data_IF_610705190650
#
_entry.id   IF_610705190650
#
_cell.length_a   1.000
_cell.length_b   1.000
_cell.length_c   1.000
_cell.angle_alpha   90.00
_cell.angle_beta   90.00
_cell.angle_gamma   90.00
#
_symmetry.space_group_name_H-M   'P 1'
#
loop_
_entity.id
_entity.type
_entity.pdbx_description
1 polymer ?
#
# COMPACT_ATOMS: atom_id res chain seq x y z
N UNK A 1 -32.06 16.37 -19.85
CA UNK A 1 -32.86 15.98 -20.83
C UNK A 1 -32.71 14.23 -20.37
N UNK A 2 -33.24 13.77 -19.20
CA UNK A 2 -32.68 12.99 -19.01
C UNK A 2 -33.49 11.86 -20.43
N UNK A 3 -31.72 10.97 -20.71
CA UNK A 3 -32.07 9.42 -21.64
C UNK A 3 -33.55 9.25 -21.59
N UNK A 4 -34.32 9.03 -21.97
CA UNK A 4 -35.52 8.25 -22.03
C UNK A 4 -35.46 6.40 -22.71
N UNK A 5 -34.57 6.53 -22.68
CA UNK A 5 -33.85 5.07 -23.26
C UNK A 5 -33.93 4.37 -22.28
N UNK A 6 -35.18 2.96 -22.07
CA UNK A 6 -34.78 2.00 -21.21
C UNK A 6 -34.04 1.29 -21.02
N UNK A 7 -33.04 1.64 -19.78
CA UNK A 7 -31.89 1.16 -19.29
C UNK A 7 -32.21 -0.65 -19.73
N UNK A 8 -31.24 -1.37 -20.48
CA UNK A 8 -31.18 -2.41 -20.89
C UNK A 8 -30.74 -3.58 -19.42
N UNK A 9 -31.17 -4.34 -19.16
CA UNK A 9 -30.82 -5.35 -18.10
C UNK A 9 -29.57 -5.31 -18.06
N UNK A 10 -28.60 -4.88 -19.13
CA UNK A 10 -27.04 -5.29 -18.87
C UNK A 10 -26.56 -4.14 -18.15
N UNK A 11 -27.16 -2.46 -17.99
CA UNK A 11 -27.08 -1.44 -17.48
C UNK A 11 -26.71 -1.39 -15.75
N UNK A 12 -28.09 -2.90 -15.48
CA UNK A 12 -28.31 -2.94 -13.97
C UNK A 12 -27.60 -3.80 -13.65
N UNK A 13 -26.49 -4.57 -14.35
CA UNK A 13 -25.67 -5.67 -13.62
C UNK A 13 -24.89 -5.50 -13.21
N UNK A 14 -24.17 -3.35 -13.75
CA UNK A 14 -23.12 -3.26 -13.98
C UNK A 14 -22.86 -1.97 -12.99
N UNK A 15 -24.21 -2.11 -12.00
CA UNK A 15 -23.97 -0.91 -11.14
C UNK A 15 -25.04 0.51 -11.78
N UNK A 16 -25.10 1.34 -10.66
CA UNK A 16 -25.88 2.43 -11.06
C UNK A 16 -25.08 3.62 -11.98
N UNK A 17 -26.41 3.93 -12.23
CA UNK A 17 -26.06 5.16 -12.91
C UNK A 17 -26.09 6.36 -11.91
N UNK A 18 -25.04 7.19 -11.95
CA UNK A 18 -24.80 8.34 -10.70
C UNK A 18 -25.13 9.62 -12.29
N UNK A 19 -26.03 10.41 -12.03
CA UNK A 19 -26.18 11.29 -12.04
C UNK A 19 -25.54 12.25 -10.54
N UNK A 20 -24.81 12.78 -10.19
CA UNK A 20 -24.05 13.48 -9.54
C UNK A 20 -24.68 15.00 -9.07
N UNK A 21 -25.68 15.48 -9.86
CA UNK A 21 -26.27 16.28 -10.17
C UNK A 21 -27.73 15.53 -8.94
N UNK A 22 -28.12 14.77 -9.09
CA UNK A 22 -29.32 14.65 -7.79
C UNK A 22 -28.96 13.80 -6.62
N UNK A 23 -27.39 13.43 -6.34
CA UNK A 23 -27.39 12.79 -4.96
C UNK A 23 -28.17 11.16 -4.78
N UNK A 24 -28.72 10.47 -6.11
CA UNK A 24 -29.21 9.44 -6.18
C UNK A 24 -28.48 8.48 -6.83
N UNK A 25 -27.55 7.59 -5.91
CA UNK A 25 -27.20 6.46 -6.84
C UNK A 25 -28.24 5.24 -5.94
N UNK A 26 -29.04 4.66 -7.43
CA UNK A 26 -29.29 3.38 -7.38
C UNK A 26 -28.59 2.47 -7.49
N UNK A 27 -28.08 1.14 -6.26
CA UNK A 27 -27.88 0.17 -6.45
C UNK A 27 -28.60 -0.77 -6.66
N UNK A 28 -28.68 -1.65 -8.03
CA UNK A 28 -29.31 -3.07 -7.89
C UNK A 28 -28.36 -4.36 -7.59
N UNK A 29 -29.51 -4.63 -6.70
CA UNK A 29 -29.03 -5.55 -6.00
C UNK A 29 -29.41 -7.06 -6.47
N UNK A 30 -28.95 -7.81 -7.66
CA UNK A 30 -29.53 -8.97 -7.69
C UNK A 30 -29.98 -10.22 -6.71
N UNK A 31 -30.70 -10.65 -6.17
CA UNK A 31 -31.13 -11.82 -5.60
C UNK A 31 -30.17 -12.79 -5.39
N UNK A 32 -28.52 -12.39 -5.39
CA UNK A 32 -27.99 -13.86 -4.92
C UNK A 32 -28.34 -14.61 -3.74
N UNK A 33 -28.34 -16.68 -4.10
CA UNK A 33 -28.07 -16.57 -3.39
C UNK A 33 -26.54 -17.44 -2.96
N UNK A 34 -25.99 -16.52 -3.16
CA UNK A 34 -24.30 -17.19 -2.83
C UNK A 34 -23.45 -16.32 -2.06
N UNK A 35 -23.18 -17.12 -1.18
CA UNK A 35 -22.42 -17.13 0.00
C UNK A 35 -21.69 -15.86 -0.20
N UNK A 36 -20.74 -15.39 -1.34
CA UNK A 36 -20.05 -14.38 -1.95
C UNK A 36 -20.79 -13.54 -2.31
N UNK A 37 -21.30 -12.85 -1.30
CA UNK A 37 -22.41 -11.77 -1.54
C UNK A 37 -21.49 -10.25 -2.63
N UNK A 38 -21.93 -10.30 -3.68
CA UNK A 38 -21.05 -8.98 -4.43
C UNK A 38 -21.78 -8.07 -3.98
N UNK A 39 -23.35 -7.86 -3.90
CA UNK A 39 -23.73 -6.71 -3.79
C UNK A 39 -23.58 -5.62 -2.71
N UNK A 40 -22.70 -6.43 -2.05
CA UNK A 40 -22.44 -5.45 -0.73
C UNK A 40 -21.02 -4.48 -1.19
N UNK A 41 -20.24 -5.21 -2.04
CA UNK A 41 -18.55 -4.79 -3.03
C UNK A 41 -19.60 -3.33 -3.65
N UNK A 42 -20.51 -3.79 -4.71
CA UNK A 42 -21.33 -3.00 -5.58
C UNK A 42 -21.94 -2.02 -4.81
N UNK A 43 -22.22 -1.86 -3.74
CA UNK A 43 -23.43 -0.98 -3.22
C UNK A 43 -22.32 0.19 -2.45
N UNK A 44 -21.60 -0.62 -1.97
CA UNK A 44 -20.04 0.04 -1.04
C UNK A 44 -19.58 1.14 -2.18
N UNK A 45 -19.13 0.39 -3.36
CA UNK A 45 -18.41 1.07 -4.88
C UNK A 45 -19.44 2.18 -5.21
N UNK A 46 -20.40 1.93 -5.18
CA UNK A 46 -21.44 3.39 -5.85
C UNK A 46 -22.11 4.03 -4.99
N UNK A 47 -22.21 3.74 -3.51
CA UNK A 47 -22.06 4.80 -2.54
C UNK A 47 -20.52 5.92 -2.55
N UNK A 48 -19.31 4.86 -2.57
CA UNK A 48 -18.62 6.17 -2.85
C UNK A 48 -17.93 7.05 -4.10
N UNK A 49 -19.02 6.82 -5.34
CA UNK A 49 -19.70 7.94 -5.96
C UNK A 49 -20.56 9.03 -6.06
N UNK A 50 -21.44 8.11 -5.38
CA UNK A 50 -22.25 8.65 -4.49
C UNK A 50 -21.36 10.43 -3.48
N UNK A 51 -20.89 9.98 -2.99
CA UNK A 51 -19.40 10.92 -2.07
C UNK A 51 -18.69 11.62 -2.60
N UNK A 52 -18.80 11.57 -4.17
CA UNK A 52 -17.79 12.45 -5.05
C UNK A 52 -16.40 11.47 -5.24
N UNK A 53 -16.36 10.56 -5.02
CA UNK A 53 -15.07 9.93 -5.53
C UNK A 53 -15.34 9.12 -6.85
N UNK A 54 -14.31 9.72 -7.58
CA UNK A 54 -14.15 8.68 -9.01
C UNK A 54 -13.24 7.20 -8.67
N UNK A 55 -12.89 6.34 -9.70
CA UNK A 55 -12.08 5.40 -9.10
C UNK A 55 -10.99 5.71 -8.98
N UNK A 56 -10.07 5.10 -8.05
CA UNK A 56 -9.10 5.07 -7.79
C UNK A 56 -7.87 5.25 -8.64
N UNK A 57 -8.20 4.60 -9.67
CA UNK A 57 -7.88 4.18 -11.66
C UNK A 57 -8.26 5.25 -12.30
N UNK A 58 -9.52 6.20 -12.24
CA UNK A 58 -9.79 7.05 -13.21
C UNK A 58 -8.57 8.01 -13.55
N UNK A 59 -9.11 8.52 -14.74
CA UNK A 59 -7.81 9.19 -15.11
C UNK A 59 -8.58 10.52 -15.14
N UNK A 60 -10.02 11.20 -15.07
CA UNK A 60 -10.65 12.04 -15.62
C UNK A 60 -10.06 12.65 -14.01
N UNK A 61 -9.31 13.01 -13.11
CA UNK A 61 -8.41 13.60 -12.35
C UNK A 61 -7.21 14.06 -11.72
N UNK A 62 -6.39 13.05 -12.33
CA UNK A 62 -5.04 13.15 -12.59
C UNK A 62 -4.65 12.37 -11.09
N UNK A 63 -5.75 11.49 -10.48
CA UNK A 63 -5.15 11.03 -9.06
C UNK A 63 -5.44 9.93 -9.57
N UNK A 64 -4.28 8.70 -9.22
CA UNK A 64 -3.96 7.63 -8.98
C UNK A 64 -3.56 7.36 -8.05
N UNK A 65 -3.98 6.85 -6.88
CA UNK A 65 -3.38 6.76 -5.71
C UNK A 65 -3.07 5.50 -5.61
N UNK A 66 -3.53 4.38 -5.79
CA UNK A 66 -3.52 2.86 -5.44
C UNK A 66 -3.86 1.65 -6.42
N UNK A 67 -3.14 0.86 -6.54
CA UNK A 67 -3.26 -0.54 -7.09
C UNK A 67 -4.05 -1.34 -6.45
N UNK A 68 -5.65 -1.50 -7.01
CA UNK A 68 -6.39 -2.54 -5.95
C UNK A 68 -6.56 -2.47 -4.67
N UNK A 69 -7.06 -3.39 -4.16
CA UNK A 69 -7.10 -3.43 -2.58
C UNK A 69 -8.00 -2.54 -1.93
N UNK A 70 -9.43 -1.73 -2.83
CA UNK A 70 -9.69 -0.63 -2.44
C UNK A 70 -11.21 -0.38 -2.74
N UNK A 71 -12.20 -0.56 -2.35
CA UNK A 71 -13.52 -0.76 -2.69
C UNK A 71 -13.77 0.40 -4.46
N UNK A 72 -13.10 1.20 -4.61
CA UNK A 72 -12.92 2.23 -5.41
C UNK A 72 -11.63 2.24 -6.46
N UNK A 73 -11.15 0.79 -6.19
CA UNK A 73 -10.11 0.02 -7.10
C UNK A 73 -11.14 -0.54 -7.79
N UNK A 74 -9.81 -1.32 -9.18
CA UNK A 74 -10.17 -2.29 -10.11
C UNK A 74 -10.22 -3.29 -9.35
N UNK A 75 -10.75 -4.32 -9.46
CA UNK A 75 -10.60 -6.06 -9.62
C UNK A 75 -9.74 -6.68 -8.91
N UNK A 76 -9.11 -6.17 -7.95
CA UNK A 76 -8.21 -7.30 -7.15
C UNK A 76 -9.14 -7.49 -5.80
N UNK A 77 -9.73 -8.51 -6.12
CA UNK A 77 -10.53 -8.72 -4.78
C UNK A 77 -10.37 -10.02 -4.16
N UNK A 78 -10.24 -10.29 -4.52
CA UNK A 78 -10.05 -12.00 -3.95
C UNK A 78 -8.64 -12.36 -3.27
N UNK A 79 -7.85 -11.91 -2.93
CA UNK A 79 -6.42 -12.62 -1.97
C UNK A 79 -6.84 -11.67 -1.14
N UNK A 80 -6.20 -12.80 0.07
CA UNK A 80 -5.62 -12.62 1.27
C UNK A 80 -4.88 -11.50 1.83
N UNK A 81 -5.25 -10.50 2.28
CA UNK A 81 -4.89 -9.04 2.57
C UNK A 81 -4.71 -8.23 1.69
N UNK A 82 -6.04 -8.56 0.63
CA UNK A 82 -6.30 -7.52 -0.63
C UNK A 82 -7.75 -7.34 -0.94
N UNK A 83 -8.53 -7.68 0.23
CA UNK A 83 -10.14 -8.08 -0.18
C UNK A 83 -10.66 -6.50 -0.54
N UNK A 84 -10.32 -5.49 -0.38
CA UNK A 84 -10.69 -4.20 -1.32
C UNK A 84 -11.77 -3.78 -0.34
N UNK A 85 -12.12 -4.06 1.18
CA UNK A 85 -13.06 -4.09 1.84
C UNK A 85 -13.11 -2.54 2.72
N UNK A 86 -12.12 -1.90 1.81
CA UNK A 86 -11.71 -0.46 2.95
C UNK A 86 -12.01 0.63 1.53
N UNK A 87 -12.25 1.65 1.66
CA UNK A 87 -11.72 2.85 0.93
C UNK A 87 -10.75 3.32 1.27
N UNK A 88 -10.15 3.56 0.04
CA UNK A 88 -9.02 4.86 0.52
C UNK A 88 -8.61 5.80 1.56
N UNK A 89 -7.56 6.18 1.50
CA UNK A 89 -7.49 7.36 2.19
C UNK A 89 -8.04 8.99 1.20
N UNK A 90 -7.94 8.66 -0.15
CA UNK A 90 -8.11 9.68 -0.95
C UNK A 90 -9.25 9.58 -1.01
N UNK A 91 -10.16 8.77 -1.29
CA UNK A 91 -11.81 8.12 -1.24
C UNK A 91 -12.14 9.43 -0.13
N UNK A 92 -11.57 8.69 0.85
CA UNK A 92 -12.44 9.57 2.08
C UNK A 92 -12.38 11.37 2.25
N UNK A 93 -10.86 11.84 1.84
CA UNK A 93 -10.48 13.16 1.52
C UNK A 93 -11.57 13.10 1.21
N UNK A 94 -11.70 12.98 -0.35
CA UNK A 94 -12.94 13.08 -1.42
C UNK A 94 -14.29 13.86 -0.88
N UNK A 95 -14.62 12.60 -0.19
CA UNK A 95 -16.11 12.22 0.25
C UNK A 95 -16.42 13.49 1.58
N UNK A 96 -14.88 13.69 2.46
CA UNK A 96 -15.27 15.07 3.13
C UNK A 96 -15.01 16.20 2.68
N UNK A 97 -14.34 15.82 1.92
CA UNK A 97 -14.42 17.43 0.43
C UNK A 97 -15.59 17.94 -0.09
N UNK A 98 -16.43 16.69 -0.41
CA UNK A 98 -17.99 16.61 -1.34
C UNK A 98 -18.91 17.10 -0.34
N UNK A 99 -18.86 16.60 0.90
CA UNK A 99 -19.41 16.65 2.29
C UNK A 99 -19.89 18.22 2.76
N UNK A 100 -18.44 19.12 2.87
CA UNK A 100 -18.08 20.33 3.14
C UNK A 100 -18.16 21.32 2.27
N UNK A 101 -18.56 21.36 0.54
CA UNK A 101 -18.23 21.85 -0.55
C UNK A 101 -20.27 22.50 -0.25
N UNK A 102 -19.74 23.67 -0.07
CA UNK A 102 -21.15 24.80 0.07
C UNK A 102 -21.65 24.91 -1.24
N UNK A 103 -20.69 24.71 -2.56
CA UNK A 103 -21.06 25.20 -3.84
C UNK A 103 -21.85 23.89 -4.44
N UNK A 104 -22.07 22.63 -4.03
CA UNK A 104 -22.41 21.17 -4.53
C UNK A 104 -24.15 21.49 -4.14
N UNK A 105 -24.25 22.28 -3.60
CA UNK A 105 -25.78 22.50 -2.95
C UNK A 105 -26.36 23.88 -3.07
N UNK A 106 -25.70 24.86 -3.92
CA UNK A 106 -26.30 25.77 -4.84
C UNK A 106 -26.66 25.75 -6.04
N UNK A 107 -26.11 24.49 -6.76
CA UNK A 107 -26.48 24.19 -8.18
C UNK A 107 -27.86 23.41 -8.35
N UNK A 108 -28.38 22.89 -7.34
CA UNK A 108 -29.85 22.15 -7.17
C UNK A 108 -30.84 23.08 -7.52
N UNK A 109 -30.90 24.13 -8.14
CA UNK A 109 -31.69 25.13 -8.55
C UNK A 109 -33.11 24.79 -9.24
N UNK A 110 -33.56 23.54 -9.76
CA UNK A 110 -34.71 22.87 -10.56
C UNK A 110 -35.74 23.11 -10.45
N UNK A 111 -35.83 23.84 -8.94
CA UNK A 111 -37.50 23.85 -8.46
C UNK A 111 -37.17 24.68 -7.42
N UNK A 112 -36.66 25.52 -7.04
CA UNK A 112 -36.84 26.96 -6.27
C UNK A 112 -36.65 26.58 -4.87
N UNK A 113 -36.21 25.22 -4.56
CA UNK A 113 -36.59 25.20 -2.91
C UNK A 113 -35.09 24.24 -2.34
N UNK A 114 -34.39 25.83 -1.19
CA UNK A 114 -33.31 25.16 -0.26
C UNK A 114 -33.35 23.92 -0.30
N UNK A 115 -32.68 22.99 -0.55
CA UNK A 115 -32.14 21.69 0.01
C UNK A 115 -31.54 21.74 1.47
N UNK A 116 -32.34 21.64 2.58
CA UNK A 116 -31.12 21.93 3.53
C UNK A 116 -30.65 20.06 3.81
N UNK A 117 -29.30 20.49 4.53
CA UNK A 117 -28.28 19.36 4.08
C UNK A 117 -29.00 18.34 5.09
N UNK A 118 -29.04 17.02 4.13
CA UNK A 118 -29.99 15.84 4.76
C UNK A 118 -29.14 15.01 6.22
N UNK A 119 -28.00 16.18 6.96
CA UNK A 119 -27.66 15.20 7.92
C UNK A 119 -27.26 16.16 8.77
N UNK A 120 -27.23 15.38 10.09
CA UNK A 120 -26.82 16.26 11.69
C UNK A 120 -25.37 16.26 11.34
N UNK A 121 -24.77 17.34 12.10
CA UNK A 121 -23.08 17.00 12.67
C UNK A 121 -23.04 16.95 13.76
N UNK A 122 -22.36 16.05 14.82
CA UNK A 122 -22.37 15.73 16.14
C UNK A 122 -21.02 15.60 16.77
N UNK A 123 -20.44 16.49 17.14
CA UNK A 123 -18.88 16.25 18.36
C UNK A 123 -18.93 15.17 19.22
N UNK A 124 -17.98 14.25 18.29
CA UNK A 124 -17.62 13.12 18.99
C UNK A 124 -16.89 13.32 20.23
N UNK A 125 -16.19 14.12 20.29
CA UNK A 125 -14.82 14.39 21.76
C UNK A 125 -13.58 12.98 21.55
N UNK A 126 -13.82 12.63 19.98
CA UNK A 126 -12.48 11.80 19.53
C UNK A 126 -11.46 12.15 19.82
N UNK A 127 -10.66 11.38 20.78
CA UNK A 127 -8.98 11.80 20.69
C UNK A 127 -8.79 11.40 18.89
N UNK A 128 -8.20 12.09 17.73
CA UNK A 128 -7.47 11.44 16.62
C UNK A 128 -6.11 11.22 17.08
N UNK A 129 -5.37 9.81 16.85
CA UNK A 129 -4.00 9.69 17.20
C UNK A 129 -3.13 10.53 16.16
N UNK A 130 -2.24 11.31 16.48
CA UNK A 130 -1.57 10.92 15.95
C UNK A 130 -0.34 10.50 15.23
N UNK A 131 0.10 10.57 14.23
CA UNK A 131 1.28 9.79 13.75
C UNK A 131 2.88 10.24 13.69
N UNK A 132 3.82 9.64 13.59
CA UNK A 132 4.90 9.66 14.05
C UNK A 132 5.78 9.06 12.83
N UNK A 133 6.28 9.19 11.50
CA UNK A 133 7.25 8.33 11.06
C UNK A 133 8.99 8.92 11.38
N UNK A 134 9.34 8.16 11.53
CA UNK A 134 10.99 8.58 12.00
C UNK A 134 11.93 8.65 11.17
N UNK A 135 11.82 8.61 9.78
CA UNK A 135 13.02 8.80 8.78
C UNK A 135 12.16 9.96 7.91
N UNK A 136 12.94 10.69 7.69
CA UNK A 136 12.50 11.85 6.04
C UNK A 136 13.53 12.32 5.57
N UNK A 137 13.04 12.40 4.42
CA UNK A 137 14.28 12.68 3.27
C UNK A 137 15.39 11.63 2.99
N UNK A 138 14.83 10.23 2.96
CA UNK A 138 15.85 9.35 2.84
C UNK A 138 15.95 8.97 1.29
N UNK A 139 17.06 8.50 0.62
CA UNK A 139 17.25 8.06 -0.70
C UNK A 139 17.30 6.63 -0.36
N UNK A 140 16.96 5.72 -0.99
CA UNK A 140 16.86 4.31 -1.99
C UNK A 140 17.19 4.09 -2.99
N UNK A 141 18.23 2.51 -3.04
CA UNK A 141 18.59 2.02 -4.16
C UNK A 141 17.50 1.87 -5.25
N UNK A 142 17.63 1.41 -6.07
CA UNK A 142 16.80 0.86 -7.10
C UNK A 142 16.36 -0.46 -6.79
N UNK A 143 15.55 -1.47 -7.33
CA UNK A 143 15.44 -2.49 -7.02
C UNK A 143 15.72 -3.43 -5.70
N UNK A 144 15.73 -2.93 -4.66
CA UNK A 144 15.88 -3.23 -3.14
C UNK A 144 14.58 -3.13 -2.71
N UNK A 145 14.40 -4.19 -2.01
CA UNK A 145 13.73 -4.03 -0.79
C UNK A 145 13.47 -3.07 0.34
N UNK A 146 12.67 -2.48 1.00
CA UNK A 146 12.84 -1.53 2.26
C UNK A 146 11.24 -1.97 2.56
N UNK A 147 11.53 -1.30 4.03
CA UNK A 147 10.64 -1.79 4.99
C UNK A 147 9.94 -0.04 5.67
N UNK A 148 8.78 0.60 5.60
CA UNK A 148 8.28 1.57 6.52
C UNK A 148 7.73 1.31 7.67
N UNK A 149 7.81 2.25 8.78
CA UNK A 149 7.57 1.91 9.82
C UNK A 149 7.33 3.01 10.61
N UNK A 150 5.99 3.24 11.05
CA UNK A 150 5.31 4.40 11.99
C UNK A 150 4.71 3.95 13.20
N UNK A 151 4.22 4.80 13.79
CA UNK A 151 3.17 4.52 15.28
C UNK A 151 2.91 6.09 15.60
N UNK A 152 1.05 5.65 16.32
CA UNK A 152 0.44 6.50 16.73
C UNK A 152 0.69 6.95 17.78
N UNK A 153 0.42 8.04 18.36
CA UNK A 153 0.31 8.60 19.99
C UNK A 153 -0.97 9.35 20.13
N UNK A 154 -1.92 9.19 21.20
CA UNK A 154 -1.76 7.75 21.88
C UNK A 154 -1.81 6.19 20.92
N UNK A 155 -1.64 5.46 21.15
CA UNK A 155 -1.13 4.26 20.88
C UNK A 155 -2.53 3.10 21.76
N UNK A 156 -3.10 2.51 20.49
CA UNK A 156 -3.97 1.25 21.11
C UNK A 156 -4.00 -0.30 20.32
N UNK A 157 -3.85 -1.33 21.40
CA UNK A 157 -3.88 -2.39 20.26
C UNK A 157 -5.01 -2.90 19.07
N UNK A 158 -6.64 -1.78 19.41
CA UNK A 158 -7.42 -1.77 18.36
C UNK A 158 -7.00 -1.06 17.48
N UNK A 159 -6.31 -0.18 17.38
CA UNK A 159 -5.88 0.64 16.09
C UNK A 159 -5.68 -0.05 15.02
N UNK A 160 -5.93 -0.09 13.87
CA UNK A 160 -5.45 -0.89 12.61
C UNK A 160 -4.66 0.22 11.22
N UNK A 161 -3.63 -0.23 10.96
CA UNK A 161 -2.85 0.71 9.78
C UNK A 161 -2.64 0.15 8.67
N UNK A 162 -2.65 0.60 7.71
CA UNK A 162 -2.31 0.53 6.22
C UNK A 162 -1.42 1.41 6.01
N UNK A 163 -0.01 1.26 4.74
CA UNK A 163 0.27 2.10 4.56
C UNK A 163 0.02 2.35 2.32
N UNK A 164 -0.10 3.32 2.11
CA UNK A 164 -0.83 3.58 0.33
C UNK A 164 0.42 3.98 -0.03
N UNK A 165 0.56 3.93 -1.33
CA UNK A 165 0.81 4.61 -2.24
C UNK A 165 0.83 5.65 -2.71
N UNK A 166 0.85 6.85 -2.93
CA UNK A 166 0.17 8.20 -3.25
C UNK A 166 0.42 8.90 -4.03
N UNK A 167 0.92 7.98 -5.89
CA UNK A 167 1.58 8.86 -6.41
C UNK A 167 0.68 8.97 -7.80
N UNK A 168 0.34 10.00 -8.66
CA UNK A 168 -0.20 9.77 -9.25
C UNK A 168 0.48 9.62 -10.69
N UNK A 169 0.19 8.96 -12.15
CA UNK A 169 -0.17 8.58 -13.19
C UNK A 169 -0.53 9.55 -14.02
N UNK A 170 -0.13 9.91 -15.23
CA UNK A 170 -0.33 10.91 -16.01
C UNK A 170 -1.41 10.29 -16.67
N UNK A 171 -2.20 11.42 -17.63
CA UNK A 171 -3.31 10.55 -18.31
C UNK A 171 -3.81 9.38 -19.70
N UNK A 172 -1.68 9.37 -20.06
CA UNK A 172 -1.52 8.32 -21.01
C UNK A 172 -2.17 7.09 -20.29
N UNK A 173 -2.28 6.74 -19.41
CA UNK A 173 -2.80 5.51 -18.74
C UNK A 173 -4.10 4.96 -19.01
N UNK A 174 -4.71 4.70 -20.10
CA UNK A 174 -5.75 4.30 -20.60
C UNK A 174 -5.60 2.69 -20.00
N UNK A 175 -6.82 2.54 -19.23
CA UNK A 175 -7.36 1.39 -18.63
C UNK A 175 -8.00 0.86 -19.89
N UNK A 176 -7.83 0.08 -20.94
CA UNK A 176 -8.81 -1.05 -21.76
C UNK A 176 -9.06 -1.91 -20.93
N UNK A 177 -10.71 -1.83 -20.51
CA UNK A 177 -11.07 -3.07 -20.04
C UNK A 177 -11.05 -4.08 -20.74
N UNK A 178 -10.66 -4.21 -21.71
CA UNK A 178 -10.51 -5.26 -22.29
C UNK A 178 -8.65 -6.12 -22.81
N UNK A 179 -8.23 -4.92 -22.32
CA UNK A 179 -6.56 -5.43 -22.29
C UNK A 179 -6.19 -5.69 -20.72
N UNK A 180 -6.09 -7.22 -20.31
CA UNK A 180 -6.08 -7.69 -19.47
C UNK A 180 -4.50 -7.55 -19.00
N UNK A 181 -3.85 -6.36 -19.62
CA UNK A 181 -2.26 -6.45 -19.16
C UNK A 181 -2.08 -5.20 -18.01
N UNK A 182 -2.39 -5.62 -17.07
CA UNK A 182 -2.51 -4.61 -15.47
C UNK A 182 -1.34 -5.27 -14.60
N UNK A 183 -0.70 -4.40 -14.20
CA UNK A 183 -1.04 -3.23 -14.11
C UNK A 183 0.36 -2.80 -15.21
N UNK A 184 0.50 -1.98 -15.42
CA UNK A 184 1.14 -1.37 -16.23
C UNK A 184 2.35 -0.44 -15.35
N UNK A 185 3.33 -0.83 -14.88
CA UNK A 185 4.62 0.37 -13.60
C UNK A 185 5.54 1.05 -15.22
N UNK A 186 5.14 2.31 -14.47
CA UNK A 186 5.63 3.14 -15.12
C UNK A 186 7.09 3.57 -14.69
N UNK A 187 8.45 3.91 -14.86
CA UNK A 187 9.59 4.01 -14.64
C UNK A 187 9.36 5.49 -13.44
N UNK A 188 9.02 6.03 -13.65
CA UNK A 188 9.10 7.77 -13.48
C UNK A 188 8.05 7.68 -12.31
N UNK A 189 6.78 7.25 -12.52
CA UNK A 189 5.49 7.92 -11.80
C UNK A 189 4.71 6.93 -11.61
N UNK A 190 3.42 6.77 -10.89
CA UNK A 190 2.19 5.92 -10.89
C UNK A 190 3.03 4.84 -9.79
N UNK A 191 2.05 4.55 -9.12
CA UNK A 191 1.79 3.80 -7.90
C UNK A 191 2.57 2.24 -8.53
N UNK A 192 3.70 1.66 -7.45
CA UNK A 192 4.09 0.52 -8.05
C UNK A 192 3.82 -1.20 -6.66
N UNK A 193 2.79 -0.09 -5.38
CA UNK A 193 2.50 -1.20 -4.60
C UNK A 193 1.20 -1.35 -4.71
N UNK A 194 0.56 -2.18 -4.49
CA UNK A 194 -1.21 -2.12 -4.08
C UNK A 194 -1.27 -1.98 -2.85
N UNK A 195 -2.39 -1.22 -2.57
CA UNK A 195 -2.83 -1.16 -1.08
C UNK A 195 -3.14 -2.39 -0.24
N UNK A 196 -2.83 -2.73 0.53
CA UNK A 196 -2.73 -4.16 1.31
C UNK A 196 -4.07 -3.72 2.81
N UNK A 197 -5.07 -4.68 3.09
CA UNK A 197 -5.97 -4.52 3.88
C UNK A 197 -5.33 -4.25 5.39
N UNK A 198 -6.20 -2.95 6.45
CA UNK A 198 -5.62 -2.64 7.27
C UNK A 198 -5.43 -3.37 8.37
N UNK A 199 -4.39 -3.66 9.31
CA UNK A 199 -4.50 -4.61 9.96
C UNK A 199 -3.38 -3.88 11.39
N UNK A 200 -3.70 -4.37 12.31
CA UNK A 200 -2.71 -3.78 14.02
C UNK A 200 -1.73 -3.76 13.45
N UNK A 201 -0.55 -4.66 13.09
CA UNK A 201 0.64 -4.29 12.69
C UNK A 201 1.30 -3.57 11.46
N UNK A 202 -0.17 -3.35 10.47
CA UNK A 202 0.03 -2.27 9.53
C UNK A 202 1.19 -1.09 9.82
N UNK A 203 1.15 -0.66 10.95
CA UNK A 203 2.29 0.19 11.01
C UNK A 203 3.51 -0.13 10.44
N UNK A 204 4.18 -1.41 10.62
CA UNK A 204 5.14 -1.71 9.60
C UNK A 204 4.91 -2.56 8.10
N UNK A 205 5.30 -2.45 7.44
CA UNK A 205 5.43 -2.75 5.87
C UNK A 205 6.35 -2.74 5.07
N UNK A 206 6.67 -4.02 4.84
CA UNK A 206 7.91 -4.90 3.97
C UNK A 206 7.00 -4.62 2.50
N UNK A 207 8.48 -3.92 1.62
CA UNK A 207 8.19 -3.47 -0.10
C UNK A 207 9.13 -4.36 -0.72
N UNK A 208 8.65 -5.21 -1.35
CA UNK A 208 7.67 -5.92 -2.08
C UNK A 208 7.26 -7.02 -0.55
N UNK A 209 5.97 -7.18 -0.49
CA UNK A 209 5.24 -7.98 0.49
C UNK A 209 6.58 -9.27 1.19
N UNK A 210 6.51 -9.08 2.42
CA UNK A 210 7.48 -10.26 3.04
C UNK A 210 7.34 -11.42 3.09
N UNK A 211 6.60 -12.02 2.64
CA UNK A 211 5.88 -13.57 1.95
C UNK A 211 6.74 -13.69 0.69
N UNK A 212 6.63 -12.38 -0.19
CA UNK A 212 7.63 -13.22 -1.37
C UNK A 212 8.90 -12.39 -1.32
N UNK A 213 9.49 -11.89 -0.58
CA UNK A 213 10.46 -12.05 -0.50
C UNK A 213 11.65 -13.07 0.15
N UNK A 214 10.67 -13.75 1.13
CA UNK A 214 10.90 -15.21 1.89
C UNK A 214 11.13 -16.26 0.85
N UNK A 215 10.49 -15.73 -0.15
CA UNK A 215 10.20 -16.85 -1.44
C UNK A 215 11.61 -16.59 -2.16
N UNK A 216 12.65 -15.78 -1.98
CA UNK A 216 13.44 -15.29 -3.26
C UNK A 216 12.68 -14.25 -4.28
N UNK A 217 11.60 -13.77 -3.94
CA UNK A 217 10.60 -12.93 -4.96
C UNK A 217 11.47 -11.23 -4.72
N UNK A 218 10.78 -10.11 -5.90
CA UNK A 218 11.17 -8.80 -5.77
C UNK A 218 9.89 -8.82 -6.17
N UNK A 219 8.95 -9.48 -6.76
CA UNK A 219 7.80 -8.81 -7.27
C UNK A 219 6.34 -9.46 -6.36
N UNK A 220 5.79 -9.26 -5.96
CA UNK A 220 4.69 -9.66 -5.73
C UNK A 220 3.51 -10.27 -6.78
N UNK A 221 3.19 -11.63 -7.02
CA UNK A 221 2.67 -11.80 -8.45
C UNK A 221 1.37 -12.80 -7.73
N UNK A 222 0.10 -12.44 -8.07
CA UNK A 222 -1.09 -13.28 -7.53
C UNK A 222 -2.02 -13.54 -8.79
N UNK A 223 -2.55 -14.75 -8.57
CA UNK A 223 -3.49 -15.31 -9.17
C UNK A 223 -4.62 -14.99 -9.58
N UNK A 224 -4.96 -13.74 -10.74
CA UNK A 224 -6.33 -13.69 -10.48
C UNK A 224 -7.09 -14.55 -11.58
N UNK A 225 -8.10 -15.68 -10.93
CA UNK A 225 -9.06 -16.61 -12.13
C UNK A 225 -8.12 -16.97 -13.29
N UNK A 226 -6.95 -17.48 -12.85
CA UNK A 226 -6.29 -18.07 -14.32
C UNK A 226 -5.16 -16.97 -15.11
N UNK A 227 -5.24 -16.14 -14.31
CA UNK A 227 -4.30 -14.25 -14.82
C UNK A 227 -3.15 -13.94 -14.08
N UNK A 228 -2.46 -14.50 -13.86
CA UNK A 228 -0.73 -14.47 -13.24
C UNK A 228 -0.87 -12.32 -13.38
N UNK A 229 -0.96 -11.47 -12.10
CA UNK A 229 -0.91 -10.12 -12.35
C UNK A 229 0.00 -10.24 -10.68
N UNK A 230 1.16 -8.85 -11.35
CA UNK A 230 2.14 -8.43 -10.30
C UNK A 230 1.67 -7.11 -10.11
N UNK A 231 1.47 -7.36 -8.33
CA UNK A 231 0.48 -6.34 -7.86
C UNK A 231 1.41 -5.39 -6.99
N UNK A 232 2.51 -5.72 -6.93
CA UNK A 232 4.12 -4.77 -6.34
C UNK A 232 5.29 -5.04 -7.35
N UNK A 233 5.61 -4.16 -7.59
CA UNK A 233 6.93 -4.19 -8.08
C UNK A 233 8.12 -3.46 -7.41
N UNK A 234 9.53 -3.70 -7.25
CA UNK A 234 10.69 -2.59 -6.76
C UNK A 234 10.51 -1.48 -7.99
N UNK A 235 10.65 0.10 -6.97
CA UNK A 235 11.27 0.77 -8.20
C UNK A 235 12.61 0.53 -8.69
N UNK A 236 11.98 0.67 -9.83
CA UNK A 236 13.96 0.20 -11.09
C UNK A 236 14.20 1.28 -12.02
N UNK A 237 13.99 2.60 -11.65
CA UNK A 237 14.48 4.30 -11.84
C UNK A 237 14.71 5.25 -10.62
N UNK A 238 14.98 6.27 -11.23
CA UNK A 238 15.02 7.34 -10.28
C UNK A 238 13.33 7.87 -10.57
N UNK A 239 13.61 7.89 -9.48
CA UNK A 239 11.78 8.06 -9.05
C UNK A 239 11.70 8.94 -7.39
N UNK A 240 10.84 9.77 -7.42
CA UNK A 240 9.93 10.28 -5.90
C UNK A 240 9.35 8.93 -6.03
N UNK A 241 9.02 8.90 -4.52
CA UNK A 241 7.79 7.69 -3.83
C UNK A 241 7.43 8.60 -3.39
N UNK A 242 5.82 8.87 -3.03
CA UNK A 242 5.15 9.03 -1.87
C UNK A 242 4.54 8.47 -1.38
N UNK A 243 4.53 7.75 0.07
CA UNK A 243 3.53 7.17 0.42
C UNK A 243 3.08 7.51 1.66
N UNK A 244 2.03 7.16 2.31
CA UNK A 244 0.85 7.40 3.49
C UNK A 244 0.78 6.37 4.34
N UNK A 245 0.59 6.79 5.53
CA UNK A 245 0.89 6.13 6.52
C UNK A 245 -0.92 6.67 6.91
N UNK A 246 -1.65 5.20 7.25
CA UNK A 246 -3.11 5.93 7.59
C UNK A 246 -3.25 4.88 8.92
N UNK A 247 -3.60 5.38 9.98
CA UNK A 247 -4.58 5.10 11.32
C UNK A 247 -6.08 5.05 11.37
N UNK A 248 -6.98 3.81 11.51
CA UNK A 248 -8.65 3.88 12.36
C UNK A 248 -8.19 3.40 13.30
N UNK A 249 -9.18 4.20 14.05
CA UNK A 249 -9.15 3.77 15.55
C UNK A 249 -11.14 2.91 15.91
N UNK A 250 -11.33 2.18 14.63
CA UNK A 250 -12.34 1.04 14.51
C UNK A 250 -13.43 1.17 15.27
N UNK A 251 -13.69 2.57 16.42
CA UNK A 251 -15.09 2.22 17.14
C UNK A 251 -15.97 2.16 16.35
N UNK A 252 -17.37 1.14 16.54
CA UNK A 252 -18.02 1.59 15.76
C UNK A 252 -19.49 2.30 15.64
N UNK A 253 -19.45 3.33 16.62
CA UNK A 253 -19.88 4.81 16.48
C UNK A 253 -19.00 6.03 16.37
N UNK A 254 -18.05 6.03 16.52
CA UNK A 254 -17.25 7.49 16.60
C UNK A 254 -15.64 7.34 16.12
N UNK A 255 -15.36 5.78 15.32
CA UNK A 255 -14.41 5.97 14.60
C UNK A 255 -13.65 7.27 13.64
N UNK A 256 -12.35 7.13 14.26
CA UNK A 256 -11.57 8.39 13.67
C UNK A 256 -10.85 7.82 12.46
N UNK A 257 -10.22 8.38 11.87
CA UNK A 257 -8.96 8.24 10.77
C UNK A 257 -8.06 9.40 10.68
N UNK A 258 -6.79 9.01 11.16
CA UNK A 258 -5.50 10.63 10.64
C UNK A 258 -4.77 9.38 9.57
N UNK A 259 -3.50 10.16 8.74
CA UNK A 259 -2.53 10.32 7.98
C UNK A 259 -1.83 11.02 8.26
N UNK A 260 -0.49 10.25 7.89
CA UNK A 260 0.73 11.24 7.48
C UNK A 260 1.43 10.60 6.40
N UNK A 261 2.01 11.46 5.57
CA UNK A 261 2.76 11.45 4.25
C UNK A 261 4.05 11.66 4.49
N UNK A 262 5.32 10.68 3.61
CA UNK A 262 6.59 10.69 3.66
C UNK A 262 6.55 10.20 2.15
N UNK A 263 7.67 11.54 1.84
CA UNK A 263 8.17 11.14 0.58
C UNK A 263 9.60 10.96 0.62
N UNK A 264 10.05 9.91 -0.59
CA UNK A 264 11.55 9.36 -0.57
C UNK A 264 12.09 9.24 -1.77
N UNK A 265 13.13 9.56 -2.34
CA UNK A 265 14.04 9.78 -3.55
C UNK A 265 14.39 7.65 -4.10
N UNK A 266 14.18 7.27 -4.99
CA UNK A 266 15.25 6.29 -5.41
C UNK A 266 16.02 7.08 -6.61
N UNK A 267 17.06 6.29 -5.96
CA UNK A 267 19.20 6.60 -6.79
C UNK A 267 18.65 5.25 -7.80
N UNK A 268 18.39 5.81 -9.14
CA UNK A 268 18.35 4.56 -10.40
C UNK A 268 20.05 4.47 -10.20
N UNK A 269 21.24 5.10 -10.20
CA UNK A 269 22.62 4.69 -10.16
C UNK A 269 22.94 3.73 -8.96
N UNK A 270 22.35 3.56 -7.86
CA UNK A 270 22.77 2.31 -7.06
C UNK A 270 21.51 1.23 -6.96
N UNK A 271 22.21 0.19 -6.59
CA UNK A 271 21.09 -1.15 -6.46
C UNK A 271 21.44 -1.79 -7.34
N UNK A 272 20.80 -3.01 -7.79
CA UNK A 272 20.40 -3.49 -6.43
C UNK A 272 21.13 -3.92 -5.38
N UNK A 273 20.81 -3.08 -4.07
CA UNK A 273 21.45 -4.43 -2.44
C UNK A 273 21.49 -5.57 -2.54
N UNK A 274 22.09 -6.11 -2.90
CA UNK A 274 21.53 -7.86 -2.15
C UNK A 274 22.64 -8.78 -1.73
N UNK A 275 22.40 -9.46 -0.71
CA UNK A 275 22.80 -10.50 -0.40
C UNK A 275 23.83 -11.80 -1.28
N UNK A 276 24.79 -11.88 -1.22
CA UNK A 276 25.36 -12.56 -2.58
C UNK A 276 26.23 -14.05 -1.98
N UNK A 277 26.23 -14.44 -0.37
CA UNK A 277 26.19 -15.33 0.19
C UNK A 277 25.18 -15.95 0.58
N UNK A 278 25.20 -17.20 1.08
CA UNK A 278 24.49 -18.00 1.68
C UNK A 278 23.16 -18.11 0.51
N UNK A 279 23.41 -18.27 -0.58
CA UNK A 279 22.18 -18.14 -1.38
C UNK A 279 21.58 -19.39 -1.79
N UNK A 280 22.44 -20.96 -0.98
CA UNK A 280 21.87 -21.97 -1.11
C UNK A 280 21.78 -22.70 0.34
N UNK A 281 20.95 -23.43 0.84
CA UNK A 281 21.33 -24.13 2.36
C UNK A 281 22.61 -24.15 2.61
N UNK A 282 23.21 -22.90 3.85
CA UNK A 282 24.44 -23.25 4.65
C UNK A 282 23.91 -23.81 6.03
N UNK A 283 25.21 -24.99 6.24
CA UNK A 283 25.04 -25.37 7.97
C UNK A 283 26.13 -24.30 8.13
N UNK A 284 25.53 -23.61 9.42
CA UNK A 284 26.11 -22.55 11.11
C UNK A 284 26.63 -23.35 11.95
N UNK A 285 27.91 -23.75 12.39
CA UNK A 285 28.17 -23.85 13.67
C UNK A 285 28.23 -23.14 14.46
N UNK A 286 27.94 -23.02 15.90
CA UNK A 286 28.16 -22.37 16.79
C UNK A 286 29.61 -21.91 16.87
N UNK A 287 30.31 -20.94 16.91
CA UNK A 287 31.79 -20.94 17.05
C UNK A 287 32.66 -20.81 16.34
N UNK A 288 31.47 -21.38 14.45
CA UNK A 288 32.70 -21.37 13.59
C UNK A 288 32.54 -19.85 13.09
N UNK A 289 33.81 -19.79 12.07
CA UNK A 289 33.41 -18.52 11.48
C UNK A 289 32.70 -18.84 9.81
N UNK A 290 31.85 -17.53 9.83
CA UNK A 290 31.75 -17.58 8.65
C UNK A 290 31.72 -16.15 8.19
N UNK A 291 31.69 -16.09 6.39
CA UNK A 291 31.90 -14.62 5.94
C UNK A 291 30.44 -14.93 5.34
N UNK A 292 30.19 -13.47 5.09
CA UNK A 292 28.66 -12.62 4.59
C UNK A 292 29.37 -11.62 3.63
N UNK A 293 28.79 -12.08 2.19
CA UNK A 293 28.76 -11.29 1.28
C UNK A 293 27.37 -10.91 0.80
N UNK A 294 28.06 -8.85 -0.02
CA UNK A 294 26.86 -8.82 -0.43
C UNK A 294 27.30 -7.67 -1.39
N UNK A 295 26.83 -7.35 -2.39
CA UNK A 295 26.72 -5.98 -3.59
C UNK A 295 26.19 -4.94 -2.67
N UNK A 296 27.32 -4.07 -2.44
CA UNK A 296 26.87 -2.85 -2.44
C UNK A 296 26.60 -2.44 -3.13
N UNK A 297 26.74 -2.36 -4.45
CA UNK A 297 25.80 -1.92 -5.91
C UNK A 297 25.70 -0.08 -5.63
N UNK A 298 26.55 0.46 -4.71
CA UNK A 298 26.88 2.21 -4.92
C UNK A 298 26.31 2.65 -3.53
N UNK A 299 25.36 1.90 -2.86
CA UNK A 299 24.94 2.65 -2.29
C UNK A 299 25.95 3.12 -0.56
N UNK A 300 26.81 3.00 -0.77
CA UNK A 300 27.38 3.74 -0.02
C UNK A 300 28.20 4.84 -0.36
N UNK A 301 27.89 5.51 -2.00
CA UNK A 301 27.81 6.49 -2.12
C UNK A 301 27.67 8.21 -1.62
N UNK A 302 28.37 8.63 -0.90
CA UNK A 302 27.95 9.74 0.03
C UNK A 302 27.09 10.92 -0.60
N UNK A 303 27.22 11.28 -2.09
CA UNK A 303 26.52 11.98 -3.20
C UNK A 303 25.24 11.40 -3.70
N UNK A 304 24.53 9.79 -3.18
CA UNK A 304 23.90 9.04 -3.45
C UNK A 304 23.08 8.91 -2.28
N UNK A 305 23.10 7.29 -1.87
CA UNK A 305 22.16 6.74 -0.71
C UNK A 305 22.99 6.94 0.17
N UNK A 306 24.21 7.17 0.52
CA UNK A 306 25.01 7.42 1.35
C UNK A 306 25.11 6.50 2.77
N UNK A 307 24.86 4.92 2.79
CA UNK A 307 24.51 4.15 3.40
C UNK A 307 25.73 3.50 3.39
N UNK A 308 26.65 4.14 4.88
CA UNK A 308 27.73 3.81 5.38
C UNK A 308 28.00 2.49 6.27
N UNK A 309 26.89 2.21 6.92
CA UNK A 309 26.62 0.89 7.84
C UNK A 309 25.74 -0.10 7.59
N UNK A 310 25.67 -1.00 7.70
CA UNK A 310 24.64 -2.02 8.01
C UNK A 310 24.79 -3.27 9.21
N UNK A 311 23.55 -3.44 9.48
CA UNK A 311 22.79 -4.75 10.53
C UNK A 311 22.78 -5.87 9.73
N UNK A 312 22.91 -6.35 10.97
CA UNK A 312 22.95 -8.11 10.00
C UNK A 312 21.88 -8.68 11.55
N UNK A 313 20.57 -9.58 10.91
CA UNK A 313 19.61 -10.21 11.64
C UNK A 313 19.36 -11.12 11.01
N UNK A 314 19.17 -12.08 12.35
CA UNK A 314 18.74 -13.51 11.74
C UNK A 314 16.99 -13.58 12.36
N UNK A 315 16.44 -14.38 11.59
CA UNK A 315 15.35 -15.20 12.37
C UNK A 315 15.30 -16.56 12.20
N UNK A 316 15.38 -17.48 13.20
CA UNK A 316 15.63 -18.92 13.55
C UNK A 316 13.67 -19.71 12.96
N UNK A 317 12.87 -18.96 12.81
CA UNK A 317 12.11 -20.00 12.78
C UNK A 317 11.48 -20.18 11.23
N UNK A 318 11.95 -18.77 10.70
CA UNK A 318 11.73 -18.78 8.55
C UNK A 318 10.59 -17.86 8.57
N UNK A 319 10.01 -17.55 10.13
CA UNK A 319 9.27 -16.61 10.34
C UNK A 319 9.58 -14.73 10.29
N UNK A 320 8.49 -13.83 10.07
CA UNK A 320 8.70 -12.49 9.27
C UNK A 320 9.66 -11.88 10.45
N UNK A 321 9.81 -12.17 11.98
CA UNK A 321 10.83 -11.70 13.13
C UNK A 321 11.99 -12.07 12.83
N UNK A 322 12.86 -10.95 12.70
CA UNK A 322 14.44 -10.49 12.51
C UNK A 322 14.69 -10.26 13.45
N UNK A 323 14.61 -10.77 14.97
CA UNK A 323 14.57 -10.93 16.65
C UNK A 323 15.88 -10.81 16.67
N UNK A 324 17.15 -11.18 16.08
CA UNK A 324 18.62 -11.77 17.01
C UNK A 324 19.20 -10.93 15.91
N UNK A 325 19.61 -9.83 16.70
CA UNK A 325 20.81 -8.94 16.17
C UNK A 325 21.98 -9.60 16.20
N UNK A 326 22.66 -9.93 15.14
CA UNK A 326 24.26 -10.46 15.09
C UNK A 326 25.48 -9.92 14.59
N UNK A 327 24.97 -9.01 14.12
CA UNK A 327 26.12 -7.42 13.63
C UNK A 327 25.32 -6.28 13.64
N UNK A 328 26.03 -5.43 14.09
CA UNK A 328 25.20 -3.92 14.12
C UNK A 328 26.80 -2.74 14.02
N UNK A 329 25.90 -2.23 13.39
CA UNK A 329 27.15 -1.30 12.56
C UNK A 329 28.26 -1.38 11.32
N UNK A 330 28.42 -2.17 11.28
CA UNK A 330 29.01 -2.91 9.73
C UNK A 330 29.17 -2.16 8.85
N UNK A 331 30.51 -1.83 8.42
CA UNK A 331 30.94 -0.99 7.25
C UNK A 331 30.45 -1.70 6.36
N UNK A 332 29.62 -0.66 5.38
CA UNK A 332 28.78 -1.28 4.16
C UNK A 332 29.98 -1.68 2.94
N UNK A 333 30.47 -2.22 3.13
CA UNK A 333 31.93 -2.89 2.43
C UNK A 333 32.05 -3.66 1.37
N UNK A 334 30.67 -4.82 1.61
CA UNK A 334 30.37 -5.37 0.58
C UNK A 334 30.90 -7.18 1.22
N UNK A 335 31.32 -6.96 2.64
CA UNK A 335 31.77 -8.42 3.18
C UNK A 335 32.53 -8.21 4.55
N UNK A 336 31.74 -9.35 5.56
CA UNK A 336 32.22 -9.22 6.94
C UNK A 336 32.26 -10.84 7.48
N UNK A 337 33.51 -10.55 8.36
CA UNK A 337 33.43 -12.11 8.89
C UNK A 337 33.03 -12.17 10.30
N UNK A 338 32.71 -13.10 10.38
CA UNK A 338 31.37 -13.32 12.04
C UNK A 338 32.00 -14.95 12.80
N UNK A 339 31.93 -14.71 13.89
CA UNK A 339 32.24 -15.80 14.59
C UNK A 339 30.10 -15.91 14.79
N UNK A 340 30.09 -17.20 14.69
CA UNK A 340 28.69 -17.65 14.95
C UNK A 340 28.69 -17.37 16.34
N UNK A 341 27.36 -16.63 16.75
CA UNK A 341 27.45 -16.61 18.36
C UNK A 341 26.20 -18.25 18.73
N UNK A 342 25.79 -17.98 20.02
CA UNK A 342 25.51 -19.17 20.71
C UNK A 342 23.61 -18.96 20.37
N UNK A 343 23.48 -19.32 19.50
CA UNK A 343 21.74 -19.10 19.66
C UNK A 343 21.16 -20.69 19.47
N UNK A 344 19.83 -20.41 19.40
CA UNK A 344 19.30 -21.84 19.45
C UNK A 344 19.51 -22.67 18.01
N UNK A 345 19.12 -23.82 17.82
CA UNK A 345 19.49 -24.37 16.37
C UNK A 345 18.01 -24.11 16.14
N UNK A 346 18.30 -23.71 14.65
CA UNK A 346 17.12 -24.21 13.38
C UNK A 346 17.41 -24.60 12.39
N UNK A 347 16.37 -24.98 11.65
CA UNK A 347 16.45 -25.88 10.38
C UNK A 347 15.80 -25.00 9.25
N UNK A 348 15.62 -23.59 9.69
CA UNK A 348 14.57 -22.49 8.68
C UNK A 348 15.44 -21.21 8.72
N UNK A 349 16.69 -20.81 9.31
CA UNK A 349 16.70 -19.59 9.39
C UNK A 349 17.13 -18.66 8.10
N UNK A 350 16.73 -17.38 8.65
CA UNK A 350 16.98 -16.25 7.43
C UNK A 350 17.61 -15.36 8.04
N UNK A 351 18.44 -14.92 6.79
CA UNK A 351 19.86 -13.99 7.15
C UNK A 351 18.67 -12.80 6.45
N UNK A 352 19.23 -11.19 7.54
CA UNK A 352 18.39 -9.61 6.78
C UNK A 352 19.51 -9.23 6.62
N UNK A 353 20.59 -8.57 5.80
CA UNK A 353 21.04 -7.40 6.00
C UNK A 353 20.15 -5.84 5.64
N UNK A 354 20.19 -5.30 6.76
CA UNK A 354 19.39 -3.88 6.68
C UNK A 354 20.46 -2.67 6.96
N UNK A 355 20.23 -1.63 6.05
CA UNK A 355 20.58 -0.42 6.19
C UNK A 355 20.87 -0.42 7.65
N UNK A 356 21.38 0.79 8.42
CA UNK A 356 21.62 2.04 8.87
C UNK A 356 21.24 3.55 8.70
N UNK A 357 19.92 4.20 9.21
CA UNK A 357 19.88 5.06 9.00
C UNK A 357 19.35 5.38 7.84
N UNK A 358 18.67 4.24 7.45
CA UNK A 358 17.81 4.06 6.13
C UNK A 358 16.79 2.70 6.49
N UNK A 359 15.79 2.61 5.25
CA UNK A 359 15.16 1.58 4.81
C UNK A 359 15.08 0.49 4.28
N UNK A 360 16.38 0.43 3.55
CA UNK A 360 16.30 -0.71 2.73
C UNK A 360 16.85 -1.85 3.22
N UNK A 361 17.02 -2.85 2.63
CA UNK A 361 17.48 -4.13 3.35
C UNK A 361 17.72 -5.35 2.18
N UNK A 362 17.95 -6.65 2.66
CA UNK A 362 18.01 -7.63 1.54
C UNK A 362 18.12 -9.13 2.75
N UNK A 363 17.31 -9.82 2.07
CA UNK A 363 17.03 -11.45 2.87
C UNK A 363 17.13 -12.85 1.75
#
# INVERSE_FOLDING_TARGET
GGDDTPLNERQWEYGAHFDTRYNGGVAYMPGSTSTNNPSYEVFNHELGHNLGSPHNISIENGWRCTIGGTIMGSRIRTLSGFSGDQYSSHTIELAMNYKNDPMIYQDIGIWGQDYVRGYSEEETGNVIPELVIPLEGIVIPKETPFVLEGFSSPYSPEYTFSWEQNDASDESFSMNPLDNSLPYFLPDKGPLFSTVDPTTNGYQRYFPNLETLLQNNYETVIDDYGTLLTVEKLPFSTREINMRLIVRTNDPYTGALNHKNIEFRVAGTAGPFRITSQQDSSIWEVGSEQTITWDVANTNDPDSVNCQFVNFYLSLDGEPDFNYLIGQNIPNNGSWQITIPPLPPSNSARLMVKAVDNIFFDI
#
